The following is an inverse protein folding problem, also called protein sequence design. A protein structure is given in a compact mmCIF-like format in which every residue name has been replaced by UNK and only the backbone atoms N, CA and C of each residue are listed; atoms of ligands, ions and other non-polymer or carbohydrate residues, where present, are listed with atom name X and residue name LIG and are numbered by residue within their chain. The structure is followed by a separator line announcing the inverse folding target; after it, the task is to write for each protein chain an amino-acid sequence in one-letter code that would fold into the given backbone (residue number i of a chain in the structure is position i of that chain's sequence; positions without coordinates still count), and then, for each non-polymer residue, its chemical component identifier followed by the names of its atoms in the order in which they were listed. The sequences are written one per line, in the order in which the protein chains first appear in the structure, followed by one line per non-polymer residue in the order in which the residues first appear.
data_IF_589067660095
#
_entry.id   IF_589067660095
#
_cell.length_a   1.000
_cell.length_b   1.000
_cell.length_c   1.000
_cell.angle_alpha   90.00
_cell.angle_beta   90.00
_cell.angle_gamma   90.00
#
_symmetry.space_group_name_H-M   'P 1'
#
loop_
_entity.id
_entity.type
_entity.pdbx_description
1 polymer ?
#
# COMPACT_ATOMS: atom_id res chain seq x y z
N UNK A 1 11.75 -34.81 3.70
CA UNK A 1 11.28 -34.32 4.94
C UNK A 1 11.37 -32.69 5.39
N UNK A 2 11.10 -32.41 4.48
CA UNK A 2 11.11 -31.03 4.22
C UNK A 2 9.60 -30.44 3.81
N UNK A 3 9.05 -31.02 3.17
CA UNK A 3 7.69 -30.87 2.69
C UNK A 3 6.86 -30.64 3.99
N UNK A 4 7.28 -32.21 4.62
CA UNK A 4 6.01 -31.89 6.18
C UNK A 4 6.50 -31.02 6.83
N UNK A 5 7.15 -30.20 6.89
CA UNK A 5 8.20 -28.99 7.80
C UNK A 5 6.57 -27.82 7.03
N UNK A 6 6.71 -27.43 6.35
CA UNK A 6 6.36 -26.33 5.34
C UNK A 6 5.15 -26.77 5.48
N UNK A 7 4.04 -28.11 5.32
CA UNK A 7 2.76 -28.50 5.56
C UNK A 7 2.00 -28.33 6.87
N UNK A 8 3.70 -28.56 7.82
CA UNK A 8 2.85 -27.86 9.63
C UNK A 8 2.88 -26.51 9.90
N UNK A 9 3.96 -25.97 9.11
CA UNK A 9 4.18 -24.38 9.56
C UNK A 9 2.74 -23.61 8.31
N UNK A 10 2.47 -23.99 7.64
CA UNK A 10 1.33 -23.42 6.48
C UNK A 10 -0.18 -23.96 7.67
N UNK A 11 -0.09 -25.30 8.44
CA UNK A 11 -1.32 -25.30 9.22
C UNK A 11 -1.52 -24.81 10.16
N UNK A 12 -0.12 -24.51 11.04
CA UNK A 12 0.16 -24.01 12.27
C UNK A 12 -0.44 -22.16 12.22
N UNK A 13 -0.09 -21.56 11.18
CA UNK A 13 -0.48 -20.36 11.38
C UNK A 13 -1.63 -19.98 10.05
N UNK A 14 -2.09 -20.61 9.49
CA UNK A 14 -3.72 -20.33 9.14
C UNK A 14 -4.59 -20.42 10.54
N UNK A 15 -4.65 -21.84 11.45
CA UNK A 15 -4.86 -22.21 12.59
C UNK A 15 -4.94 -20.57 13.42
N UNK A 16 -3.75 -20.18 13.82
CA UNK A 16 -3.38 -19.01 14.61
C UNK A 16 -4.00 -17.96 14.26
N UNK A 17 -4.09 -17.63 13.09
CA UNK A 17 -4.75 -16.22 12.62
C UNK A 17 -6.06 -16.47 12.20
N UNK A 18 -6.73 -17.43 12.43
CA UNK A 18 -8.05 -17.26 12.77
C UNK A 18 -8.42 -17.28 14.18
N UNK A 19 -7.80 -17.27 15.43
CA UNK A 19 -8.04 -17.17 16.66
C UNK A 19 -6.99 -16.44 17.39
N UNK A 20 -6.08 -15.64 16.51
CA UNK A 20 -5.51 -14.87 17.28
C UNK A 20 -4.10 -14.52 15.98
N UNK A 21 -4.05 -13.45 15.12
CA UNK A 21 -3.68 -12.97 14.06
C UNK A 21 -1.83 -12.67 14.91
N UNK A 22 -1.89 -12.08 15.71
CA UNK A 22 -0.79 -11.70 16.87
C UNK A 22 -0.22 -12.56 16.68
N UNK A 23 -0.63 -13.98 17.10
CA UNK A 23 0.31 -15.02 17.52
C UNK A 23 0.59 -15.36 16.11
N UNK A 24 -0.03 -15.65 15.20
CA UNK A 24 0.46 -15.89 13.58
C UNK A 24 1.07 -15.03 13.03
N UNK A 25 1.74 -13.76 13.90
CA UNK A 25 2.89 -12.77 13.44
C UNK A 25 3.98 -13.09 14.11
N UNK A 26 3.97 -13.69 15.47
CA UNK A 26 5.24 -14.34 16.14
C UNK A 26 5.47 -15.44 15.86
N UNK A 27 4.63 -16.33 15.08
CA UNK A 27 5.06 -17.66 14.62
C UNK A 27 5.59 -17.47 13.69
N UNK A 28 5.36 -16.69 12.54
CA UNK A 28 6.15 -16.12 11.13
C UNK A 28 7.67 -15.75 11.83
N UNK A 29 7.89 -14.50 12.62
CA UNK A 29 9.06 -14.69 13.08
C UNK A 29 9.82 -15.65 13.85
N UNK A 30 9.11 -16.06 14.25
CA UNK A 30 9.79 -18.10 14.78
C UNK A 30 10.20 -18.85 13.39
N UNK A 31 9.27 -18.86 12.54
CA UNK A 31 10.14 -19.58 11.02
C UNK A 31 10.69 -19.04 10.63
N UNK A 32 10.96 -17.57 9.84
CA UNK A 32 11.92 -16.84 10.01
C UNK A 32 13.23 -17.24 9.84
N UNK A 33 13.15 -16.88 11.80
CA UNK A 33 14.61 -17.33 12.22
C UNK A 33 15.19 -19.35 12.33
N UNK A 34 13.74 -19.93 11.85
CA UNK A 34 14.58 -21.66 11.87
C UNK A 34 14.45 -22.02 10.63
N UNK A 35 13.72 -21.34 9.62
CA UNK A 35 13.57 -22.63 8.31
C UNK A 35 14.54 -21.42 7.31
N UNK A 36 15.05 -21.54 5.89
CA UNK A 36 15.55 -21.00 4.57
C UNK A 36 14.57 -20.09 4.52
N UNK A 37 15.54 -19.25 3.84
CA UNK A 37 14.76 -18.29 2.78
C UNK A 37 13.59 -19.41 1.94
N UNK A 38 14.59 -20.16 1.01
CA UNK A 38 13.45 -20.31 0.10
C UNK A 38 12.19 -21.51 0.78
N UNK A 39 12.30 -21.58 1.70
CA UNK A 39 11.60 -22.88 2.65
C UNK A 39 10.32 -21.66 2.98
N UNK A 40 10.82 -20.60 3.61
CA UNK A 40 9.56 -19.91 3.85
C UNK A 40 8.60 -18.56 2.66
N UNK A 41 9.81 -18.79 1.69
CA UNK A 41 9.18 -18.33 0.30
C UNK A 41 7.78 -19.02 0.18
N UNK A 42 8.17 -20.77 0.32
CA UNK A 42 6.91 -22.07 0.00
C UNK A 42 6.44 -21.77 0.99
N UNK A 43 6.26 -21.57 2.48
CA UNK A 43 5.35 -21.21 3.28
C UNK A 43 4.33 -20.51 3.27
N UNK A 44 4.91 -19.08 2.71
CA UNK A 44 4.04 -18.04 2.34
C UNK A 44 3.41 -17.94 1.10
N UNK A 45 3.56 -18.38 -0.03
CA UNK A 45 3.19 -19.24 -1.08
C UNK A 45 2.24 -19.90 -1.00
N UNK A 46 1.91 -20.53 0.08
CA UNK A 46 0.59 -21.61 0.22
C UNK A 46 -0.29 -20.73 1.29
N UNK A 47 -0.11 -19.81 1.97
CA UNK A 47 -1.44 -18.95 2.60
C UNK A 47 -1.82 -18.03 1.78
N UNK A 48 -2.68 -18.29 2.15
CA UNK A 48 -4.35 -17.47 1.47
C UNK A 48 -3.66 -15.19 1.56
N UNK A 49 -3.82 -14.45 0.39
CA UNK A 49 -3.74 -13.52 0.47
C UNK A 49 -4.52 -12.64 1.88
N UNK A 50 -5.67 -13.26 1.94
CA UNK A 50 -6.31 -12.82 3.41
C UNK A 50 -5.96 -13.34 4.16
N UNK A 51 -5.38 -14.35 5.04
CA UNK A 51 -4.87 -14.82 5.83
C UNK A 51 -3.98 -13.62 6.51
N UNK A 52 -2.83 -13.20 5.03
CA UNK A 52 -1.74 -12.45 5.36
C UNK A 52 -1.98 -11.36 5.84
N UNK A 53 -2.63 -10.81 5.37
CA UNK A 53 -3.61 -9.16 5.15
C UNK A 53 -4.24 -9.07 6.68
N UNK A 54 -4.63 -10.29 7.22
CA UNK A 54 -5.33 -10.27 8.54
C UNK A 54 -3.91 -10.15 9.67
N UNK A 55 -3.02 -11.52 9.06
CA UNK A 55 -1.50 -10.96 9.95
C UNK A 55 -1.12 -9.43 10.09
N UNK A 56 -0.91 -9.30 8.67
CA UNK A 56 -0.31 -7.65 8.48
C UNK A 56 -1.05 -6.45 9.55
N UNK A 57 -2.15 -6.60 9.23
CA UNK A 57 -3.65 -5.98 10.47
C UNK A 57 -3.00 -5.68 11.84
N UNK A 58 -2.27 -6.49 12.47
CA UNK A 58 -1.86 -6.36 13.89
C UNK A 58 -1.03 -5.69 14.62
N UNK A 59 -0.33 -4.59 13.11
CA UNK A 59 0.57 -3.90 13.46
C UNK A 59 1.78 -3.96 13.91
N UNK A 60 2.48 -5.59 13.83
CA UNK A 60 3.77 -6.04 14.09
C UNK A 60 4.65 -5.95 12.99
N UNK A 61 5.68 -4.96 13.24
CA UNK A 61 7.13 -4.28 12.13
C UNK A 61 7.55 -5.44 11.28
N UNK A 62 7.41 -6.66 12.40
CA UNK A 62 8.71 -7.88 11.53
C UNK A 62 7.60 -8.59 10.74
N UNK A 63 6.37 -8.39 10.25
CA UNK A 63 5.26 -8.75 8.99
C UNK A 63 5.71 -7.93 7.83
N UNK A 64 5.83 -6.79 7.65
CA UNK A 64 6.15 -6.38 6.34
C UNK A 64 7.39 -6.30 6.20
N UNK A 65 8.35 -6.26 7.60
CA UNK A 65 9.89 -6.89 6.84
C UNK A 65 9.91 -8.15 6.17
N UNK A 66 9.03 -9.32 6.63
CA UNK A 66 9.30 -10.13 5.88
C UNK A 66 8.49 -10.07 4.45
N UNK A 67 7.37 -9.61 4.19
CA UNK A 67 6.92 -9.26 3.09
C UNK A 67 7.65 -8.40 1.67
N UNK A 68 8.71 -7.58 2.49
CA UNK A 68 9.70 -6.70 1.52
C UNK A 68 10.63 -7.87 1.47
N UNK A 69 11.42 -8.87 2.06
CA UNK A 69 12.42 -9.48 1.73
C UNK A 69 11.75 -10.62 0.73
N UNK A 70 10.81 -11.31 1.11
CA UNK A 70 10.62 -12.76 0.25
C UNK A 70 9.18 -12.96 -0.47
N UNK A 71 8.56 -11.55 -0.59
CA UNK A 71 7.49 -11.42 -1.24
C UNK A 71 7.66 -10.75 -2.76
N UNK A 72 6.53 -11.22 -3.90
CA UNK A 72 6.99 -10.76 -5.13
C UNK A 72 5.63 -9.46 -4.91
N UNK A 73 6.44 -8.59 -5.65
CA UNK A 73 5.68 -7.05 -6.04
C UNK A 73 3.74 -7.46 -6.06
N UNK A 74 2.98 -7.99 -7.25
CA UNK A 74 2.31 -8.52 -7.41
C UNK A 74 1.42 -9.09 -5.90
N UNK A 75 2.18 -10.19 -4.80
CA UNK A 75 1.60 -10.73 -3.76
C UNK A 75 1.60 -9.36 -2.62
N UNK A 76 2.59 -8.11 -2.59
CA UNK A 76 2.54 -7.78 -2.11
C UNK A 76 1.32 -6.21 -2.21
N UNK A 77 1.07 -6.34 -3.88
CA UNK A 77 0.06 -5.30 -4.08
C UNK A 77 -1.18 -5.94 -3.37
N UNK A 78 -1.38 -7.26 -3.62
CA UNK A 78 -2.47 -8.10 -3.33
C UNK A 78 -3.29 -7.81 -1.82
N UNK A 79 -2.21 -7.98 -1.15
CA UNK A 79 -2.02 -7.73 0.55
C UNK A 79 -2.51 -5.90 0.65
N UNK A 80 -1.84 -5.14 0.21
CA UNK A 80 -2.05 -3.50 0.35
C UNK A 80 -3.30 -3.43 -0.34
N UNK A 81 -3.87 -4.20 -1.47
CA UNK A 81 -5.43 -3.83 -1.91
C UNK A 81 -6.43 -3.79 -0.70
N UNK A 82 -6.28 -5.18 -0.06
CA UNK A 82 -6.90 -5.80 1.25
C UNK A 82 -6.78 -5.13 2.37
N UNK A 83 -6.18 -4.66 2.57
CA UNK A 83 -5.33 -4.21 4.11
C UNK A 83 -6.54 -3.30 4.60
N UNK A 84 -7.88 -2.19 3.36
CA UNK A 84 -8.65 -1.34 4.06
C UNK A 84 -9.72 -2.26 4.76
N UNK A 85 -9.71 -3.42 4.48
CA UNK A 85 -10.78 -4.51 4.93
C UNK A 85 -10.97 -4.66 6.61
N UNK A 86 -9.65 -4.93 7.01
CA UNK A 86 -9.18 -5.24 8.52
C UNK A 86 -8.51 -4.01 9.31
N UNK A 87 -8.87 -2.46 8.66
CA UNK A 87 -9.12 -1.12 9.73
C UNK A 87 -10.13 -1.79 10.26
N UNK A 88 -9.48 -0.82 12.18
CA UNK A 88 -10.36 -0.75 12.97
C UNK A 88 -11.61 0.31 12.76
N UNK A 89 -12.91 0.01 13.07
CA UNK A 89 -13.96 1.30 13.23
C UNK A 89 -12.94 2.41 13.29
N UNK A 90 -12.37 2.62 14.57
CA UNK A 90 -11.69 3.67 14.84
C UNK A 90 -10.96 4.91 13.97
N UNK A 91 -10.07 4.12 13.49
CA UNK A 91 -9.16 4.54 12.16
C UNK A 91 -10.16 4.49 10.96
N UNK A 92 -10.95 4.14 10.40
CA UNK A 92 -11.94 4.22 9.81
C UNK A 92 -12.48 5.47 9.54
N UNK A 93 -13.09 6.02 10.81
CA UNK A 93 -13.86 7.04 11.20
C UNK A 93 -13.41 8.59 11.84
N UNK A 94 -11.94 8.53 11.65
CA UNK A 94 -10.37 9.25 11.67
C UNK A 94 -9.87 9.27 10.92
N UNK A 95 -10.49 10.10 9.87
CA UNK A 95 -9.28 10.67 8.53
C UNK A 95 -7.66 10.99 8.69
N UNK A 96 -7.90 11.79 9.79
CA UNK A 96 -6.25 11.89 10.48
C UNK A 96 -5.65 11.37 10.40
N UNK A 97 -6.16 9.88 11.37
CA UNK A 97 -5.78 8.48 12.15
C UNK A 97 -5.25 7.65 10.88
N UNK A 98 -6.38 7.75 9.98
CA UNK A 98 -6.60 6.76 8.73
C UNK A 98 -4.84 7.54 7.62
N UNK A 99 -4.95 8.65 7.81
CA UNK A 99 -3.63 9.14 6.51
C UNK A 99 -2.61 8.81 7.28
N UNK A 100 -2.14 9.03 8.61
CA UNK A 100 -1.18 8.60 9.20
C UNK A 100 -0.84 7.56 8.99
N UNK A 101 -1.93 6.19 9.63
CA UNK A 101 -1.50 5.38 9.65
C UNK A 101 -0.68 4.62 8.13
N UNK A 102 -1.88 5.13 7.63
CA UNK A 102 -1.08 4.82 5.97
C UNK A 102 -0.40 5.15 5.14
N UNK A 103 0.11 6.70 5.65
CA UNK A 103 1.64 6.95 5.33
C UNK A 103 2.91 6.29 5.86
N UNK A 104 2.58 6.04 7.38
CA UNK A 104 3.49 5.57 7.99
C UNK A 104 4.14 3.64 7.72
N UNK A 105 2.84 3.07 7.51
CA UNK A 105 2.68 2.06 6.82
C UNK A 105 3.54 1.46 5.17
N UNK A 106 3.07 2.56 4.45
CA UNK A 106 3.42 2.64 2.89
C UNK A 106 5.11 3.70 2.93
N UNK A 107 5.57 4.17 3.50
CA UNK A 107 6.39 4.24 4.43
C UNK A 107 7.65 3.34 4.28
N UNK A 108 7.45 2.38 5.42
CA UNK A 108 7.81 1.81 5.79
C UNK A 108 8.50 0.35 4.81
N UNK A 109 6.83 -0.01 4.11
CA UNK A 109 6.74 -0.88 3.01
C UNK A 109 7.47 -0.47 2.00
N UNK A 110 7.90 0.54 1.19
CA UNK A 110 8.27 0.54 0.14
C UNK A 110 9.56 0.70 0.36
N UNK A 111 9.83 1.70 1.49
CA UNK A 111 11.67 1.72 1.74
C UNK A 111 12.62 0.43 2.47
N UNK A 112 11.82 -0.55 2.93
CA UNK A 112 12.68 -1.37 3.33
C UNK A 112 12.74 -2.55 2.39
N UNK A 113 12.41 -2.45 0.93
CA UNK A 113 12.56 -2.97 -0.56
C UNK A 113 14.36 -2.81 -0.43
N UNK A 114 14.83 -4.01 -1.28
CA UNK A 114 16.39 -4.70 -1.11
C UNK A 114 17.06 -3.44 -2.12
N UNK A 115 15.72 -3.04 -2.81
CA UNK A 115 16.75 -1.85 -4.32
C UNK A 115 15.81 -1.61 -5.30
N UNK A 116 15.99 0.12 -4.93
CA UNK A 116 15.40 0.48 -5.58
C UNK A 116 14.75 0.36 -7.41
N UNK A 117 15.01 -0.70 -7.95
CA UNK A 117 14.19 -1.74 -9.04
C UNK A 117 12.77 -2.11 -8.28
N UNK A 118 13.23 -2.97 -7.11
CA UNK A 118 11.96 -3.54 -6.29
C UNK A 118 11.37 -2.80 -5.86
N UNK A 119 11.80 -1.21 -5.58
CA UNK A 119 10.47 0.03 -5.13
C UNK A 119 9.58 0.39 -5.95
N UNK A 120 10.42 0.68 -7.20
CA UNK A 120 9.77 0.60 -8.26
C UNK A 120 8.98 -0.20 -8.58
N UNK A 121 9.18 -1.60 -8.91
CA UNK A 121 8.50 -2.60 -9.30
C UNK A 121 6.91 -2.74 -8.50
N UNK A 122 7.31 -2.41 -7.42
CA UNK A 122 6.11 -2.44 -6.29
C UNK A 122 5.69 -1.13 -6.34
N UNK A 123 5.80 -0.15 -6.40
CA UNK A 123 4.83 1.67 -6.61
C UNK A 123 4.14 0.67 -7.82
N UNK A 124 4.89 0.30 -9.17
CA UNK A 124 3.79 -0.05 -10.11
C UNK A 124 2.90 -0.72 -10.42
N UNK A 125 3.15 -1.97 -9.77
CA UNK A 125 2.35 -3.12 -9.25
C UNK A 125 0.99 -2.46 -8.54
N UNK A 126 1.09 -1.80 -7.45
CA UNK A 126 0.00 -1.31 -6.47
C UNK A 126 -0.66 -0.46 -7.49
N UNK A 127 -0.25 0.15 -8.30
CA UNK A 127 -0.57 1.44 -9.06
C UNK A 127 -1.63 1.14 -9.89
N UNK A 128 -1.30 -0.12 -10.39
CA UNK A 128 -2.21 -0.76 -11.77
C UNK A 128 -3.82 -1.39 -10.94
N UNK A 129 -3.69 -1.92 -9.90
CA UNK A 129 -5.10 -1.77 -9.24
C UNK A 129 -5.80 -0.46 -8.61
N UNK A 130 -6.64 -0.45 -9.26
CA UNK A 130 -7.98 1.03 -8.73
C UNK A 130 -7.55 0.86 -7.35
N UNK A 131 -7.75 -0.30 -6.31
CA UNK A 131 -7.64 -0.32 -5.03
C UNK A 131 -6.66 0.44 -4.38
N UNK A 132 -5.11 -0.32 -4.94
CA UNK A 132 -4.25 0.30 -4.50
C UNK A 132 -3.56 1.55 -5.19
N UNK A 133 -4.00 2.14 -5.92
CA UNK A 133 -4.33 3.41 -6.73
C UNK A 133 -4.53 4.12 -5.20
N UNK A 134 -5.78 4.35 -4.88
CA UNK A 134 -6.27 4.50 -3.92
C UNK A 134 -5.93 5.19 -2.38
N UNK A 135 -5.36 4.02 -1.84
CA UNK A 135 -4.33 3.55 -1.09
C UNK A 135 -3.16 4.23 -1.06
N UNK A 136 -2.44 4.44 -2.33
CA UNK A 136 -1.67 4.86 -2.40
C UNK A 136 -1.51 6.04 -2.42
N UNK A 137 -2.60 6.99 -2.84
CA UNK A 137 -3.08 8.17 -3.05
C UNK A 137 -3.37 8.80 -1.50
N UNK A 138 -3.62 8.21 -0.40
CA UNK A 138 -4.50 8.74 0.84
C UNK A 138 -3.23 9.58 1.79
N UNK A 139 -1.79 9.16 1.33
CA UNK A 139 -1.16 10.23 2.20
C UNK A 139 -1.14 11.67 1.72
N UNK A 140 -1.47 11.68 0.64
CA UNK A 140 -0.83 13.09 -0.68
C UNK A 140 -1.92 13.64 -0.78
N UNK A 141 -3.51 13.62 -0.35
CA UNK A 141 -4.27 14.18 -0.76
C UNK A 141 -4.55 15.67 -0.12
N UNK A 142 -4.12 15.56 1.12
CA UNK A 142 -4.06 17.38 1.66
C UNK A 142 -3.09 18.13 0.78
N UNK A 143 -1.68 17.40 0.72
CA UNK A 143 -0.65 18.23 -0.36
C UNK A 143 -0.87 18.54 -1.76
N UNK A 144 -1.69 17.53 -2.44
CA UNK A 144 -2.14 18.10 -3.69
C UNK A 144 -3.38 18.93 -4.03
N UNK A 145 -3.83 19.39 -2.62
CA UNK A 145 -5.00 19.95 -2.28
C UNK A 145 -4.95 21.65 -1.56
N UNK A 146 -3.36 21.55 -1.02
CA UNK A 146 -3.07 22.75 -0.36
C UNK A 146 -2.03 23.29 -1.23
N UNK A 147 -1.78 22.59 -2.24
CA UNK A 147 -1.14 23.45 -3.63
C UNK A 147 -1.78 24.38 -4.86
N UNK A 148 -3.55 23.98 -4.20
CA UNK A 148 -3.83 24.80 -4.83
C UNK A 148 -3.96 26.60 -4.61
N UNK A 149 -3.32 26.95 -3.39
CA UNK A 149 -3.56 28.21 -2.78
C UNK A 149 -2.43 28.94 -3.01
N UNK A 150 -1.22 28.50 -3.28
CA UNK A 150 0.47 29.25 -3.59
C UNK A 150 0.74 29.35 -4.54
N UNK A 151 0.89 28.23 -5.68
CA UNK A 151 1.68 28.30 -6.29
C UNK A 151 1.08 28.64 -7.53
N UNK A 152 0.19 28.15 -8.07
CA UNK A 152 -0.71 28.09 -9.38
C UNK A 152 -1.37 29.44 -9.26
N UNK A 153 -1.70 30.31 -8.45
CA UNK A 153 -1.91 31.59 -8.66
C UNK A 153 -0.59 32.78 -9.23
N UNK A 154 0.14 32.33 -8.34
CA UNK A 154 1.60 32.98 -8.68
C UNK A 154 2.27 33.21 -9.86
N UNK A 155 2.01 32.45 -11.15
CA UNK A 155 2.33 31.88 -12.67
C UNK A 155 1.34 32.96 -13.31
N UNK A 156 0.17 32.33 -13.03
CA UNK A 156 -1.27 32.97 -14.26
C UNK A 156 -0.99 34.69 -14.18
N UNK A 157 -0.99 35.48 -13.09
CA UNK A 157 -0.53 36.63 -13.65
C UNK A 157 0.60 37.14 -13.63
N UNK A 158 1.79 36.67 -14.15
CA UNK A 158 3.03 36.77 -14.94
C UNK A 158 2.97 36.34 -15.97
N UNK A 159 1.97 35.97 -17.00
CA UNK A 159 2.27 34.77 -18.36
C UNK A 159 2.39 36.27 -19.41
N UNK A 160 3.00 37.18 -18.87
CA UNK A 160 3.24 38.14 -20.22
C UNK A 160 4.23 38.97 -19.88
N UNK A 161 5.39 37.98 -19.91
CA UNK A 161 7.09 38.15 -20.20
C UNK A 161 7.69 37.14 -20.58
N UNK A 162 7.61 37.05 -22.01
CA UNK A 162 8.98 36.42 -22.59
C UNK A 162 8.91 34.74 -22.26
N UNK A 163 9.65 33.58 -23.21
CA UNK A 163 9.67 32.32 -23.41
C UNK A 163 10.98 32.29 -22.52
N UNK A 164 12.18 33.13 -23.11
CA UNK A 164 13.53 32.85 -22.70
C UNK A 164 13.60 32.76 -21.03
N UNK A 165 12.34 33.16 -20.28
CA UNK A 165 11.91 32.83 -18.72
C UNK A 165 11.38 31.60 -18.38
N UNK A 166 11.37 30.94 -19.10
CA UNK A 166 10.46 29.94 -18.79
C UNK A 166 11.54 28.62 -18.14
N UNK A 167 12.50 28.21 -18.83
CA UNK A 167 13.44 27.62 -19.18
C UNK A 167 14.28 27.75 -17.71
N UNK A 168 14.75 28.60 -17.33
CA UNK A 168 15.02 29.00 -16.11
C UNK A 168 14.58 29.10 -14.82
N UNK A 169 13.02 29.38 -14.75
CA UNK A 169 11.64 29.22 -13.94
C UNK A 169 11.64 27.67 -13.85
N UNK A 170 12.15 26.83 -14.43
CA UNK A 170 11.52 25.29 -14.56
C UNK A 170 13.13 24.84 -13.73
N UNK A 171 14.02 25.26 -14.33
CA UNK A 171 15.21 24.62 -13.93
C UNK A 171 15.22 25.69 -12.39
N UNK A 172 14.84 26.32 -12.12
CA UNK A 172 15.32 26.64 -10.88
C UNK A 172 14.16 26.60 -9.84
N UNK A 173 12.90 26.15 -10.33
CA UNK A 173 12.09 24.96 -9.93
C UNK A 173 12.52 23.64 -9.65
N UNK A 174 12.96 22.96 -10.51
CA UNK A 174 13.88 21.34 -10.10
C UNK A 174 14.31 21.57 -9.11
N UNK A 175 15.40 22.58 -9.12
CA UNK A 175 16.52 22.65 -7.97
C UNK A 175 15.77 22.82 -6.84
N UNK A 176 15.19 23.95 -6.54
CA UNK A 176 14.31 23.93 -5.28
C UNK A 176 13.60 22.68 -5.06
N UNK A 177 12.65 22.26 -5.60
CA UNK A 177 11.91 21.17 -5.54
C UNK A 177 13.24 19.76 -4.68
N UNK A 178 14.50 19.67 -5.12
CA UNK A 178 15.51 18.66 -5.11
C UNK A 178 16.38 19.17 -4.26
N UNK A 179 16.42 20.65 -4.06
CA UNK A 179 16.70 20.83 -2.45
C UNK A 179 15.94 20.77 -1.05
N UNK A 180 14.57 21.19 -1.00
CA UNK A 180 13.39 20.47 -0.43
C UNK A 180 13.16 18.94 -0.06
N UNK A 181 13.57 18.37 -1.06
CA UNK A 181 13.68 16.81 -0.90
C UNK A 181 14.77 16.31 -0.44
N UNK A 182 15.96 16.83 -0.27
CA UNK A 182 17.18 16.72 0.47
C UNK A 182 17.16 16.66 2.10
N UNK A 183 16.28 17.84 2.25
CA UNK A 183 15.69 18.18 3.64
C UNK A 183 14.41 17.29 4.69
N UNK A 184 13.81 17.24 3.73
CA UNK A 184 12.57 16.28 4.21
C UNK A 184 12.94 15.64 5.25
N UNK A 185 12.29 15.01 6.38
CA UNK A 185 12.24 14.35 7.30
C UNK A 185 11.55 12.64 6.74
N UNK A 186 12.00 11.81 7.11
CA UNK A 186 11.29 10.29 6.88
C UNK A 186 9.65 10.25 7.42
N UNK A 187 9.17 11.22 8.26
CA UNK A 187 8.15 11.47 8.54
C UNK A 187 7.35 12.56 8.37
N UNK A 188 8.14 12.98 7.12
CA UNK A 188 6.96 13.85 6.14
C UNK A 188 6.46 13.02 4.73
N UNK A 189 5.28 12.86 4.40
CA UNK A 189 4.17 12.38 3.15
C UNK A 189 5.17 13.27 2.17
N UNK A 190 5.68 14.57 1.98
CA UNK A 190 6.48 14.74 1.04
C UNK A 190 7.83 13.87 0.54
N UNK A 191 8.44 13.31 2.12
CA UNK A 191 9.86 12.48 1.39
C UNK A 191 9.04 11.43 0.67
N UNK A 192 8.07 10.94 0.94
CA UNK A 192 7.73 9.32 0.55
C UNK A 192 7.43 9.79 -1.37
N UNK A 193 6.00 10.89 -1.41
CA UNK A 193 6.11 11.46 -2.73
C UNK A 193 7.38 12.30 -3.48
N UNK A 194 8.30 12.47 -3.34
CA UNK A 194 9.61 12.69 -4.10
C UNK A 194 10.06 11.45 -4.32
N UNK A 195 10.58 10.20 -3.28
CA UNK A 195 11.20 9.10 -3.77
C UNK A 195 9.76 8.52 -4.42
N UNK A 196 8.39 8.36 -4.95
CA UNK A 196 7.93 8.14 -5.94
C UNK A 196 7.55 9.02 -7.41
N UNK A 197 7.64 10.38 -7.31
CA UNK A 197 8.68 10.65 -8.24
C UNK A 197 9.73 10.36 -8.94
N UNK A 198 10.69 10.22 -8.02
CA UNK A 198 12.40 10.03 -8.35
C UNK A 198 12.05 8.74 -9.26
N UNK A 199 11.22 8.02 -9.01
CA UNK A 199 11.23 6.15 -9.41
C UNK A 199 10.77 5.75 -10.31
N UNK A 200 9.12 6.35 -9.91
CA UNK A 200 7.75 5.92 -10.62
C UNK A 200 6.89 7.40 -11.06
N UNK A 201 7.51 8.42 -11.85
CA UNK A 201 6.56 9.53 -11.97
C UNK A 201 5.31 9.17 -12.49
N UNK A 202 5.32 8.32 -13.72
CA UNK A 202 3.53 8.05 -13.83
C UNK A 202 2.86 7.70 -12.73
N UNK A 203 3.39 6.92 -11.47
CA UNK A 203 2.48 6.50 -10.74
C UNK A 203 2.22 7.86 -10.09
N UNK A 204 2.79 8.96 -9.72
CA UNK A 204 2.91 10.37 -9.25
C UNK A 204 1.64 10.98 -10.20
N UNK A 205 1.54 11.19 -11.22
CA UNK A 205 0.81 11.54 -11.94
C UNK A 205 -0.48 10.76 -12.20
N UNK A 206 -0.36 9.69 -11.95
CA UNK A 206 -2.02 8.44 -11.49
C UNK A 206 -2.52 9.29 -10.71
N UNK A 207 -1.78 9.60 -8.85
CA UNK A 207 -2.36 9.67 -8.09
C UNK A 207 -2.38 11.42 -7.65
N UNK A 208 -1.85 11.85 -8.91
CA UNK A 208 -1.73 13.43 -8.72
C UNK A 208 -3.72 13.67 -9.08
N UNK A 209 -3.46 13.08 -10.64
CA UNK A 209 -5.08 12.65 -11.01
C UNK A 209 -5.82 11.91 -10.91
N UNK A 210 -6.19 11.22 -10.03
CA UNK A 210 -6.90 10.71 -9.36
C UNK A 210 -7.56 11.49 -8.07
N UNK A 211 -6.69 12.48 -7.04
CA UNK A 211 -7.36 13.57 -6.29
C UNK A 211 -7.81 14.99 -6.76
N UNK A 212 -7.05 15.03 -8.05
CA UNK A 212 -7.90 16.28 -8.44
C UNK A 212 -9.10 16.38 -9.17
N UNK A 213 -9.63 14.62 -9.18
CA UNK A 213 -10.89 14.96 -10.19
C UNK A 213 -11.93 14.98 -8.95
N UNK A 214 -11.80 15.02 -7.65
CA UNK A 214 -12.71 15.04 -6.44
C UNK A 214 -12.55 16.16 -5.78
N UNK A 215 -14.25 16.75 -6.14
CA UNK A 215 -14.29 18.14 -5.58
C UNK A 215 -14.69 17.97 -4.05
N UNK A 216 -14.92 16.98 -3.20
CA UNK A 216 -15.61 17.16 -1.96
C UNK A 216 -14.08 17.61 -1.14
N UNK A 217 -14.46 17.73 -0.08
CA UNK A 217 -13.65 18.30 1.40
C UNK A 217 -12.72 16.99 1.54
N UNK A 218 -11.63 17.22 2.05
CA UNK A 218 -10.86 16.04 1.61
C UNK A 218 -11.12 14.87 3.19
N UNK A 219 -11.90 15.08 3.52
CA UNK A 219 -12.56 13.93 4.94
C UNK A 219 -13.60 13.41 4.40
N UNK A 220 -14.15 14.13 3.18
CA UNK A 220 -15.33 13.41 2.09
C UNK A 220 -14.67 12.59 0.96
N UNK A 221 -13.41 13.03 0.61
CA UNK A 221 -13.06 12.13 -0.21
C UNK A 221 -12.42 10.60 0.45
N UNK A 222 -11.78 10.98 1.98
CA UNK A 222 -10.88 9.79 2.59
C UNK A 222 -12.48 9.16 2.79
N UNK A 223 -13.38 9.04 2.98
CA UNK A 223 -14.59 8.89 3.63
C UNK A 223 -15.18 7.95 2.68
N UNK A 224 -15.09 8.78 1.61
CA UNK A 224 -15.54 8.15 -0.01
C UNK A 224 -14.73 6.74 -0.47
N UNK A 225 -13.41 7.07 -0.37
CA UNK A 225 -12.01 6.17 -1.03
C UNK A 225 -12.28 5.04 0.29
N UNK A 226 -12.82 5.42 1.24
CA UNK A 226 -12.62 3.99 2.23
C UNK A 226 -13.79 3.28 2.14
N UNK A 227 -14.92 3.74 1.90
CA UNK A 227 -16.07 2.97 1.38
C UNK A 227 -16.08 2.33 0.24
N UNK A 228 -15.40 3.09 -1.38
CA UNK A 228 -15.13 2.11 -2.22
C UNK A 228 -14.02 1.11 -2.46
N UNK A 229 -12.94 1.42 -1.62
CA UNK A 229 -11.96 0.16 -1.21
C UNK A 229 -12.75 -0.72 -0.42
N UNK A 230 -13.40 -0.95 0.44
CA UNK A 230 -14.34 -1.46 1.19
C UNK A 230 -14.83 -2.71 0.31
N UNK A 231 -15.75 -1.53 -0.50
CA UNK A 231 -16.48 -2.20 -1.91
C UNK A 231 -15.60 -3.34 -2.54
N UNK A 232 -14.85 -2.73 -3.35
CA UNK A 232 -13.96 -3.17 -4.28
C UNK A 232 -13.06 -4.76 -3.68
N UNK A 233 -12.69 -4.02 -2.46
CA UNK A 233 -12.21 -5.52 -2.05
C UNK A 233 -12.96 -6.55 -1.67
N UNK A 234 -14.61 -6.30 -0.85
CA UNK A 234 -15.48 -7.48 -0.90
C UNK A 234 -15.65 -7.94 -2.48
N UNK A 235 -15.83 -7.23 -3.37
CA UNK A 235 -16.27 -7.72 -4.52
C UNK A 235 -15.07 -8.90 -5.15
N UNK A 236 -13.54 -8.59 -5.10
CA UNK A 236 -12.64 -9.45 -4.96
C UNK A 236 -12.52 -10.76 -4.77
N UNK A 237 -13.11 -10.81 -3.30
CA UNK A 237 -13.07 -11.76 -2.23
C UNK A 237 -14.50 -12.63 -2.89
N UNK A 238 -15.44 -11.96 -3.61
CA UNK A 238 -16.54 -12.98 -3.84
C UNK A 238 -16.49 -13.33 -4.75
N UNK A 239 -15.81 -13.08 -5.71
CA UNK A 239 -15.65 -13.34 -7.55
C UNK A 239 -14.26 -14.89 -6.99
N UNK A 240 -13.58 -14.37 -6.13
CA UNK A 240 -12.73 -15.76 -5.77
C UNK A 240 -13.19 -16.82 -4.94
N UNK A 241 -14.38 -16.63 -4.35
CA UNK A 241 -15.43 -17.58 -3.53
C UNK A 241 -15.47 -19.03 -4.13
N UNK A 242 -16.43 -17.74 -5.39
CA UNK A 242 -17.29 -18.88 -6.61
C UNK A 242 -16.08 -19.55 -7.22
N UNK A 243 -14.96 -19.90 -7.65
CA UNK A 243 -13.93 -21.12 -7.84
C UNK A 243 -13.58 -22.05 -6.87
N UNK A 244 -14.22 -21.53 -5.30
CA UNK A 244 -14.15 -22.74 -4.81
C UNK A 244 -15.63 -23.36 -4.28
N UNK A 245 -16.84 -22.62 -4.87
CA UNK A 245 -18.29 -23.40 -4.45
C UNK A 245 -18.74 -24.44 -5.05
N UNK A 246 -17.90 -24.77 -5.73
CA UNK A 246 -17.57 -26.37 -6.34
C UNK A 246 -17.65 -27.47 -4.87
N UNK A 247 -16.78 -27.32 -4.67
CA UNK A 247 -16.22 -28.24 -3.11
C UNK A 247 -16.73 -28.61 -2.07
N UNK A 248 -17.74 -27.39 -2.15
CA UNK A 248 -18.41 -27.09 -0.55
C UNK A 248 -20.09 -28.15 -0.63
N UNK A 249 -20.41 -28.03 -2.04
CA UNK A 249 -21.38 -28.73 -2.94
C UNK A 249 -20.88 -30.15 -2.74
N UNK A 250 -19.63 -30.82 -2.66
CA UNK A 250 -19.34 -32.23 -2.74
C UNK A 250 -20.00 -32.56 -1.56
N UNK A 251 -19.90 -31.64 -0.30
CA UNK A 251 -20.05 -32.30 0.88
C UNK A 251 -21.81 -32.12 1.57
N UNK A 252 -22.59 -31.56 0.97
CA UNK A 252 -23.69 -31.23 1.37
C UNK A 252 -24.94 -32.88 1.32
N UNK A 253 -23.91 -33.75 0.38
CA UNK A 253 -24.96 -34.97 0.37
C UNK A 253 -24.80 -35.95 1.80
N UNK A 254 -24.75 -35.29 2.87
CA UNK A 254 -24.26 -36.16 3.94
C UNK A 254 -25.58 -35.70 5.14
N UNK A 255 -26.44 -35.14 4.67
CA UNK A 255 -27.70 -34.62 5.66
C UNK A 255 -29.50 -35.32 5.45
#
# INVERSE_FOLDING_TARGET
MSTSLIEIAVAEIKQLAVVEPKQASKKFELIANTMSDEQLVEVIEQIDIVTLTQINSEHDISFPSIMSELMSPERIRDIVCQQPLYWEEKIKNNAEELQQHTFDFLTYLIRTQDSEDKQAEVLECIAEDPAGLFYLSIPFIELYRGEILEYENYWEDKLYEDEEHLEEAEAYTERSQTEEAHNLGFDDPRSLLALIRQLTPDVENSIKALIRNENSAWEGIISKFASELVLQAKEKNSQSSDEYSEVDEMFSFLD
#
